data_IF_048611498102
#
_entry.id   IF_048611498102
#
_cell.length_a   1.000
_cell.length_b   1.000
_cell.length_c   1.000
_cell.angle_alpha   90.00
_cell.angle_beta   90.00
_cell.angle_gamma   90.00
#
_symmetry.space_group_name_H-M   'P 1'
#
loop_
_entity.id
_entity.type
_entity.pdbx_description
1 polymer ?
#
# COMPACT_ATOMS: atom_id res chain seq x y z
N UNK A 1 -8.34 -13.83 -16.71
CA UNK A 1 -6.77 -13.44 -16.53
C UNK A 1 -6.81 -12.60 -15.19
N UNK A 2 -6.45 -13.32 -14.29
CA UNK A 2 -6.26 -12.68 -12.97
C UNK A 2 -5.03 -12.04 -12.77
N UNK A 3 -4.68 -10.60 -12.49
CA UNK A 3 -3.77 -10.55 -13.23
C UNK A 3 -3.37 -9.59 -11.64
N UNK A 4 -2.17 -11.14 -10.83
CA UNK A 4 -1.57 -10.20 -9.79
C UNK A 4 -0.37 -9.70 -10.10
N UNK A 5 -0.68 -8.68 -9.56
CA UNK A 5 0.89 -7.40 -9.32
C UNK A 5 1.64 -7.34 -8.29
N UNK A 6 2.21 -8.56 -7.46
CA UNK A 6 2.42 -8.44 -6.52
C UNK A 6 3.90 -7.71 -6.14
N UNK A 7 4.53 -7.21 -7.39
CA UNK A 7 5.85 -6.30 -7.35
C UNK A 7 5.64 -5.27 -8.09
N UNK A 8 4.46 -4.00 -7.91
CA UNK A 8 3.90 -3.23 -8.79
C UNK A 8 3.49 -1.68 -7.34
N UNK A 9 4.74 -0.76 -6.71
CA UNK A 9 3.96 0.07 -6.01
C UNK A 9 3.85 1.14 -7.29
N UNK A 10 2.55 2.03 -6.76
CA UNK A 10 2.39 3.24 -7.35
C UNK A 10 1.99 4.38 -6.33
N UNK A 11 2.53 5.38 -6.20
CA UNK A 11 2.22 6.58 -5.40
C UNK A 11 0.89 6.96 -6.31
N UNK A 12 -0.04 7.45 -5.26
CA UNK A 12 -1.18 8.10 -5.80
C UNK A 12 -1.51 9.07 -5.01
N UNK A 13 -1.76 10.19 -5.20
CA UNK A 13 -2.13 11.16 -4.70
C UNK A 13 -3.53 11.28 -4.28
N UNK A 14 -4.11 12.17 -3.15
CA UNK A 14 -5.97 12.05 -2.84
C UNK A 14 -6.52 11.96 -4.12
N UNK A 15 -6.18 13.04 -4.89
CA UNK A 15 -7.00 13.53 -5.47
C UNK A 15 -7.39 12.68 -7.07
N UNK A 16 -6.26 11.78 -7.26
CA UNK A 16 -6.18 10.57 -7.92
C UNK A 16 -6.89 9.03 -7.77
N UNK A 17 -7.12 8.99 -5.89
CA UNK A 17 -7.46 8.08 -5.05
C UNK A 17 -9.00 8.75 -5.81
N UNK A 18 -9.46 9.33 -5.10
CA UNK A 18 -10.54 10.27 -5.46
C UNK A 18 -11.52 9.64 -6.97
N UNK A 19 -10.49 10.41 -8.10
CA UNK A 19 -10.57 10.37 -9.23
C UNK A 19 -11.69 8.52 -9.32
N UNK A 20 -10.09 7.68 -9.04
CA UNK A 20 -10.68 6.51 -9.75
C UNK A 20 -11.96 6.01 -8.72
N UNK A 21 -11.73 6.14 -7.44
CA UNK A 21 -13.46 6.07 -6.69
C UNK A 21 -14.33 6.66 -7.08
N UNK A 22 -14.37 7.40 -7.75
CA UNK A 22 -15.31 8.01 -8.34
C UNK A 22 -16.05 7.72 -10.05
N UNK A 23 -14.91 6.67 -10.92
CA UNK A 23 -15.01 6.54 -11.93
C UNK A 23 -15.49 4.88 -11.69
N UNK A 24 -14.98 4.20 -10.69
CA UNK A 24 -15.80 3.04 -10.29
C UNK A 24 -17.42 2.52 -9.85
N UNK A 25 -17.63 3.74 -9.23
CA UNK A 25 -18.48 4.10 -8.43
C UNK A 25 -19.55 4.63 -9.58
N UNK A 26 -19.56 4.77 -10.67
CA UNK A 26 -20.40 5.38 -11.92
C UNK A 26 -21.01 4.11 -12.72
N UNK A 27 -19.62 3.22 -12.43
CA UNK A 27 -20.25 1.23 -13.07
C UNK A 27 -21.11 0.20 -12.17
N UNK A 28 -21.67 0.80 -11.29
CA UNK A 28 -22.81 0.09 -10.46
C UNK A 28 -21.45 -0.81 -9.43
N UNK A 29 -20.50 -0.86 -9.19
CA UNK A 29 -19.27 -0.83 -7.90
C UNK A 29 -19.67 -0.14 -6.50
N UNK A 30 -19.85 -0.93 -5.50
CA UNK A 30 -19.39 -0.46 -4.17
C UNK A 30 -18.77 -0.52 -3.87
N UNK A 31 -17.93 0.32 -2.87
CA UNK A 31 -16.55 0.28 -2.01
C UNK A 31 -16.64 0.44 -0.81
N UNK A 32 -15.79 -0.60 -0.76
CA UNK A 32 -15.80 -0.42 1.22
C UNK A 32 -14.07 -0.18 1.20
N UNK A 33 -13.88 0.65 2.80
CA UNK A 33 -12.46 0.45 2.70
C UNK A 33 -12.54 0.72 4.23
N UNK A 34 -11.56 0.63 4.79
CA UNK A 34 -10.91 0.00 6.11
C UNK A 34 -9.41 0.37 6.14
N UNK A 35 -8.70 1.05 7.58
CA UNK A 35 -7.64 0.27 7.95
C UNK A 35 -7.39 -1.00 8.68
N UNK A 36 -6.22 -1.65 8.53
CA UNK A 36 -5.39 -2.52 8.95
C UNK A 36 -4.64 -2.60 9.26
N UNK A 37 -3.72 -2.79 10.33
CA UNK A 37 -2.20 -2.77 10.11
C UNK A 37 -2.00 -1.26 9.57
N UNK A 38 -2.19 -0.33 9.71
CA UNK A 38 -1.92 1.05 8.63
C UNK A 38 -1.52 0.59 7.66
N UNK A 39 -2.63 0.25 6.92
CA UNK A 39 -2.70 -0.71 5.53
C UNK A 39 -4.25 0.12 5.32
N UNK A 40 -4.45 1.26 4.09
CA UNK A 40 -5.50 0.96 3.70
C UNK A 40 -5.90 -0.10 3.01
N UNK A 41 -7.02 -0.98 3.34
CA UNK A 41 -7.87 -2.15 2.34
C UNK A 41 -8.60 -1.08 1.42
N UNK A 42 -8.86 -0.90 0.46
CA UNK A 42 -9.94 -0.38 -0.58
C UNK A 42 -10.16 -1.90 -1.04
N UNK A 43 -11.69 -2.30 -0.85
CA UNK A 43 -12.64 -3.13 -2.01
C UNK A 43 -13.04 -2.58 -3.08
N UNK A 44 -13.37 -3.02 -4.12
CA UNK A 44 -14.39 -1.96 -4.76
C UNK A 44 -15.01 -3.58 -5.39
N UNK A 45 -16.52 -3.59 -5.32
CA UNK A 45 -16.44 -5.13 -5.63
C UNK A 45 -18.32 -4.83 -6.08
N UNK A 46 -18.75 -5.65 -6.97
CA UNK A 46 -20.22 -5.59 -7.43
C UNK A 46 -20.75 -7.31 -6.99
N UNK A 47 -21.78 -7.82 -7.88
CA UNK A 47 -22.31 -8.59 -7.34
C UNK A 47 -21.57 -9.83 -8.07
N UNK A 48 -20.65 -9.86 -9.17
CA UNK A 48 -20.00 -10.75 -10.06
C UNK A 48 -18.71 -10.86 -9.37
N UNK A 49 -17.83 -9.81 -9.22
CA UNK A 49 -16.08 -9.14 -8.39
C UNK A 49 -15.93 -8.67 -7.60
N UNK A 50 -14.92 -9.15 -6.61
CA UNK A 50 -15.11 -8.64 -5.94
C UNK A 50 -12.69 -8.16 -6.26
N UNK A 51 -12.43 -6.47 -6.18
CA UNK A 51 -11.30 -6.00 -6.42
C UNK A 51 -11.05 -5.62 -5.14
N UNK A 52 -9.37 -5.53 -4.74
CA UNK A 52 -8.71 -5.16 -3.83
C UNK A 52 -7.51 -4.86 -3.61
N UNK A 53 -7.23 -3.38 -3.57
CA UNK A 53 -5.93 -2.43 -3.43
C UNK A 53 -5.92 -2.24 -1.84
N UNK A 54 -4.45 -2.43 -1.81
CA UNK A 54 -3.66 -2.11 -0.30
C UNK A 54 -2.65 -0.79 -0.38
N UNK A 55 -2.90 -0.18 0.23
CA UNK A 55 -1.95 1.32 0.04
C UNK A 55 -1.51 1.63 1.69
N UNK A 56 -0.19 1.87 1.84
CA UNK A 56 0.19 2.49 2.78
C UNK A 56 0.02 3.67 2.78
N UNK A 57 -0.17 4.44 3.55
CA UNK A 57 0.21 6.09 3.93
C UNK A 57 1.80 6.39 3.65
N UNK A 58 2.19 7.13 2.87
CA UNK A 58 2.79 8.00 3.30
C UNK A 58 3.08 9.33 3.29
N UNK A 59 3.73 10.58 3.99
CA UNK A 59 3.83 11.70 4.11
C UNK A 59 3.03 12.44 2.50
N UNK A 60 1.84 13.24 3.10
CA UNK A 60 1.11 13.45 1.70
C UNK A 60 0.71 12.38 0.77
N UNK A 61 1.04 11.53 0.63
CA UNK A 61 0.14 10.59 -0.46
C UNK A 61 0.33 8.81 0.20
N UNK A 62 -0.52 8.29 -0.65
CA UNK A 62 -1.02 6.71 -0.74
C UNK A 62 -0.26 5.67 -1.48
N UNK A 63 0.52 5.20 -1.47
CA UNK A 63 1.57 4.23 -2.11
C UNK A 63 0.54 3.06 -1.95
N UNK A 64 0.33 2.58 -3.45
CA UNK A 64 -0.30 1.63 -3.69
C UNK A 64 0.81 0.14 -3.67
N UNK A 65 0.39 -0.77 -2.70
CA UNK A 65 1.48 -1.68 -2.40
C UNK A 65 0.97 -3.35 -2.50
N UNK A 66 -0.52 -3.41 -3.31
CA UNK A 66 -0.70 -4.64 -3.65
C UNK A 66 -1.69 -4.20 -4.60
N UNK A 67 -2.82 -4.92 -5.60
CA UNK A 67 -3.55 -5.09 -6.50
C UNK A 67 -4.20 -6.26 -6.67
N UNK A 68 -5.14 -6.78 -6.44
CA UNK A 68 -5.91 -7.77 -6.71
C UNK A 68 -7.08 -7.25 -7.78
N UNK A 69 -7.35 -7.13 -8.86
CA UNK A 69 -7.73 -6.94 -10.06
C UNK A 69 -8.49 -7.69 -10.68
N UNK A 70 -10.39 -8.41 -10.68
CA UNK A 70 -10.66 -9.35 -11.39
C UNK A 70 -11.75 -8.76 -12.65
N UNK A 71 -11.59 -7.37 -12.27
CA UNK A 71 -12.79 -6.23 -13.25
C UNK A 71 -11.48 -5.57 -14.13
N UNK A 72 -11.99 -5.49 -15.75
CA UNK A 72 -11.75 -4.65 -16.34
C UNK A 72 -11.95 -3.40 -16.46
N UNK A 73 -13.31 -2.80 -15.86
CA UNK A 73 -13.66 -1.78 -15.57
C UNK A 73 -12.57 -0.70 -14.30
N UNK A 74 -12.35 -1.36 -13.15
CA UNK A 74 -11.31 -1.08 -12.28
C UNK A 74 -10.37 -1.25 -12.91
N UNK A 75 -9.34 -1.99 -13.49
CA UNK A 75 -8.34 -2.34 -14.48
C UNK A 75 -8.12 -0.64 -15.06
N UNK A 76 -9.04 -0.20 -15.72
CA UNK A 76 -9.02 0.84 -16.80
C UNK A 76 -8.96 2.08 -15.57
N UNK A 77 -9.91 2.21 -14.50
CA UNK A 77 -9.83 3.26 -13.56
C UNK A 77 -8.33 3.36 -13.18
N UNK A 78 -8.12 2.23 -12.70
CA UNK A 78 -6.56 2.44 -12.26
C UNK A 78 -5.69 3.01 -13.47
N UNK A 79 -5.94 2.30 -14.36
CA UNK A 79 -4.28 2.65 -15.05
C UNK A 79 -4.95 3.88 -15.75
N UNK A 80 -5.89 4.97 -15.92
CA UNK A 80 -6.30 6.23 -16.11
C UNK A 80 -5.85 6.99 -14.74
N UNK A 81 -6.52 6.71 -14.08
CA UNK A 81 -5.66 7.26 -12.34
C UNK A 81 -4.33 7.63 -12.20
N UNK A 82 -3.38 6.04 -13.05
CA UNK A 82 -2.08 6.33 -12.43
C UNK A 82 -1.28 6.85 -13.91
N UNK A 83 -1.64 7.29 -15.00
CA UNK A 83 -1.37 7.34 -16.44
C UNK A 83 0.18 8.62 -16.36
N UNK A 84 -0.22 9.36 -15.25
CA UNK A 84 0.48 10.66 -14.69
C UNK A 84 1.48 9.78 -13.87
N UNK A 85 1.17 8.88 -12.87
CA UNK A 85 2.09 8.76 -12.51
C UNK A 85 2.59 7.73 -12.44
N UNK A 86 2.35 7.25 -13.85
CA UNK A 86 3.53 5.89 -14.94
C UNK A 86 4.77 6.67 -15.09
N UNK A 87 4.95 8.15 -15.19
CA UNK A 87 6.07 8.64 -15.50
C UNK A 87 7.34 8.52 -14.39
N UNK A 88 6.76 8.07 -13.58
CA UNK A 88 7.58 8.07 -12.04
C UNK A 88 8.06 6.61 -11.87
N UNK A 89 7.37 5.41 -12.22
CA UNK A 89 7.61 3.90 -12.10
C UNK A 89 7.13 3.02 -13.01
N UNK A 90 7.82 2.40 -13.85
CA UNK A 90 9.17 1.28 -13.24
C UNK A 90 9.99 1.17 -14.22
N UNK A 91 10.94 1.09 -14.58
CA UNK A 91 12.40 0.62 -14.63
C UNK A 91 13.16 0.09 -13.50
N UNK A 92 13.40 -0.78 -13.10
CA UNK A 92 14.26 -2.08 -12.06
C UNK A 92 15.55 -0.89 -12.30
N UNK A 93 15.74 -0.14 -10.88
CA UNK A 93 17.01 0.36 -10.41
C UNK A 93 17.13 -0.56 -9.00
N UNK A 94 18.15 -1.30 -9.08
CA UNK A 94 18.52 -1.94 -8.45
C UNK A 94 18.45 -1.28 -6.84
N UNK A 95 18.34 -1.81 -5.41
CA UNK A 95 18.13 -1.93 -4.20
C UNK A 95 18.58 -0.14 -4.26
N UNK A 96 17.86 0.72 -4.57
CA UNK A 96 18.67 2.14 -4.13
C UNK A 96 18.21 2.42 -2.90
N UNK A 97 19.28 2.75 -1.76
CA UNK A 97 19.09 3.19 -0.49
C UNK A 97 18.05 4.12 -0.15
N UNK A 98 16.94 3.56 0.38
CA UNK A 98 15.84 4.55 0.56
C UNK A 98 16.24 5.76 1.23
N UNK A 99 15.46 6.83 0.95
CA UNK A 99 16.08 8.17 1.99
C UNK A 99 15.67 7.93 3.25
N UNK A 100 16.93 8.27 3.87
CA UNK A 100 16.66 8.20 5.88
C UNK A 100 15.65 8.39 6.54
N UNK A 101 15.19 9.25 6.04
CA UNK A 101 13.94 10.00 6.69
C UNK A 101 12.41 8.76 6.40
N UNK A 102 12.60 8.41 5.24
CA UNK A 102 11.15 7.21 4.98
C UNK A 102 11.66 6.20 5.95
N UNK A 103 13.07 5.59 5.96
CA UNK A 103 13.21 4.28 7.21
C UNK A 103 12.61 4.75 8.55
N UNK A 104 13.17 6.50 8.98
CA UNK A 104 12.96 6.62 10.00
C UNK A 104 11.81 6.65 10.58
N UNK A 105 10.92 7.38 9.54
CA UNK A 105 8.97 7.05 9.54
C UNK A 105 8.37 5.77 9.63
N UNK A 106 9.32 4.72 8.98
CA UNK A 106 8.65 3.53 9.34
C UNK A 106 9.06 2.83 10.40
N UNK A 107 9.75 3.22 11.26
CA UNK A 107 10.66 2.71 12.48
C UNK A 107 9.72 2.95 13.56
N UNK A 108 9.34 4.66 13.49
CA UNK A 108 8.51 5.39 14.09
C UNK A 108 7.01 4.46 14.18
N UNK A 109 6.44 4.72 12.80
CA UNK A 109 5.23 4.00 12.57
C UNK A 109 5.39 2.19 13.69
N UNK A 110 6.31 1.46 13.58
CA UNK A 110 6.67 0.31 13.93
C UNK A 110 6.36 0.29 14.99
N UNK A 111 7.11 1.14 15.67
CA UNK A 111 7.50 1.45 17.57
C UNK A 111 6.05 1.93 18.00
N UNK A 112 5.21 2.35 17.67
CA UNK A 112 4.32 2.65 17.35
C UNK A 112 3.18 1.36 18.10
N UNK A 113 3.44 0.49 16.92
CA UNK A 113 2.68 -0.74 16.35
C UNK A 113 3.16 -2.05 17.74
N UNK A 114 4.80 -1.66 18.24
CA UNK A 114 5.00 -2.80 19.18
C UNK A 114 4.72 -2.05 20.29
N UNK A 115 4.52 -0.77 20.74
CA UNK A 115 3.95 -0.80 21.93
C UNK A 115 2.57 -0.99 22.27
N UNK A 116 1.66 -0.96 21.29
CA UNK A 116 0.22 -1.93 21.46
C UNK A 116 0.39 -2.72 21.65
N UNK A 117 1.28 -3.45 20.54
CA UNK A 117 0.80 -4.87 20.79
C UNK A 117 1.17 -5.54 22.19
N UNK A 118 2.50 -4.85 22.42
CA UNK A 118 3.05 -5.29 24.06
C UNK A 118 1.77 -5.35 24.62
N UNK A 119 1.08 -3.90 24.78
CA UNK A 119 -0.09 -3.62 25.38
C UNK A 119 -1.15 -4.66 25.77
N UNK A 120 -1.50 -5.17 24.12
CA UNK A 120 -2.58 -6.14 24.29
C UNK A 120 -1.84 -7.86 24.50
N UNK A 121 -0.76 -8.16 24.78
CA UNK A 121 -0.23 -8.58 25.26
C UNK A 121 -0.02 -9.95 23.89
N UNK A 122 -0.12 -9.47 22.78
CA UNK A 122 -0.05 -10.10 21.43
C UNK A 122 1.37 -10.39 20.80
N UNK A 123 2.10 -11.42 21.87
CA UNK A 123 3.64 -12.56 21.31
C UNK A 123 3.71 -12.46 20.33
N UNK A 124 2.93 -13.49 19.78
CA UNK A 124 3.46 -13.27 18.03
C UNK A 124 3.31 -11.70 17.30
N UNK A 125 2.59 -11.45 17.58
CA UNK A 125 2.94 -10.16 16.87
C UNK A 125 3.85 -9.09 17.13
N UNK A 126 4.21 -9.17 18.26
CA UNK A 126 5.44 -8.97 18.80
C UNK A 126 6.76 -9.05 18.26
N UNK A 127 6.60 -10.71 18.13
CA UNK A 127 7.65 -10.80 17.45
C UNK A 127 8.02 -10.65 16.26
N UNK A 128 6.82 -10.25 14.91
CA UNK A 128 6.68 -10.00 13.84
C UNK A 128 7.42 -8.71 13.85
N UNK A 129 6.66 -7.73 14.42
CA UNK A 129 7.19 -6.07 14.29
C UNK A 129 8.88 -6.19 14.81
N UNK A 130 9.28 -6.64 15.90
CA UNK A 130 10.82 -7.12 16.44
C UNK A 130 11.69 -7.37 14.99
N UNK A 131 11.24 -8.43 14.36
CA UNK A 131 11.61 -8.60 12.89
C UNK A 131 12.01 -7.41 11.85
N UNK A 132 10.99 -6.93 12.05
CA UNK A 132 10.52 -6.12 10.76
C UNK A 132 11.57 -4.71 11.29
N UNK A 133 11.23 -4.57 12.81
CA UNK A 133 12.22 -3.19 12.83
C UNK A 133 14.08 -3.38 13.03
N UNK A 134 14.48 -4.95 13.12
CA UNK A 134 15.85 -5.35 12.55
C UNK A 134 15.86 -4.83 11.25
N UNK A 135 15.15 -5.70 10.53
CA UNK A 135 15.24 -5.47 9.21
C UNK A 135 15.28 -3.77 8.80
N UNK A 136 14.95 -2.77 9.27
CA UNK A 136 14.80 -1.40 9.05
C UNK A 136 15.75 -0.55 9.96
N UNK A 137 16.50 -0.79 10.80
CA UNK A 137 17.57 -0.54 11.13
C UNK A 137 18.62 -0.74 10.56
N UNK A 138 18.39 -2.26 10.40
CA UNK A 138 19.85 -2.67 9.42
C UNK A 138 20.32 -1.78 8.18
N UNK A 139 19.24 -1.83 7.22
CA UNK A 139 19.03 -0.99 6.42
C UNK A 139 18.82 0.82 6.50
N UNK A 140 18.84 1.20 7.88
CA UNK A 140 19.22 2.46 8.02
C UNK A 140 20.33 2.62 8.40
N UNK A 141 20.98 1.61 8.91
CA UNK A 141 22.55 1.71 8.99
C UNK A 141 23.58 1.18 8.05
N UNK A 142 23.20 1.06 7.24
CA UNK A 142 23.79 0.32 5.65
C UNK A 142 24.54 -0.77 6.43
N UNK A 143 24.41 -1.50 7.16
CA UNK A 143 25.02 -2.68 7.09
C UNK A 143 24.58 -3.89 6.78
N UNK A 144 25.06 -4.30 5.65
CA UNK A 144 24.44 -5.60 4.76
C UNK A 144 26.02 -6.49 4.86
#
# INVERSE_FOLDING_TARGET
METNFNDFSVHMSKEQLNQMVYEVMSDNYRIFWGFNEGKMILNIYNKEVNNKLTFIKRSGSMELIHVDVKSSTVEKALKKSTKDATKKVIKKKAKKARPKMDIQTDIDNELGRLHWYIQQGERLKVKKVKRLLSELVEELSGVS
#
